data_IF_431212753516
#
_entry.id   IF_431212753516
#
_cell.length_a   1.000
_cell.length_b   1.000
_cell.length_c   1.000
_cell.angle_alpha   90.00
_cell.angle_beta   90.00
_cell.angle_gamma   90.00
#
_symmetry.space_group_name_H-M   'P 1'
#
loop_
_entity.id
_entity.type
_entity.pdbx_description
1 polymer ?
#
# COMPACT_ATOMS: atom_id res chain seq x y z
N UNK A 1 15.16 20.49 24.01
CA UNK A 1 14.20 20.10 22.64
C UNK A 1 12.99 20.20 23.52
N UNK A 2 11.74 20.85 23.31
CA UNK A 2 10.71 20.36 24.11
C UNK A 2 10.09 18.76 23.52
N UNK A 3 10.03 18.13 24.95
CA UNK A 3 9.06 17.39 25.03
C UNK A 3 7.93 17.02 24.26
N UNK A 4 7.47 16.09 23.91
CA UNK A 4 6.09 16.23 23.33
C UNK A 4 5.10 16.20 24.52
N UNK A 5 4.23 17.44 23.97
CA UNK A 5 3.33 18.05 24.92
C UNK A 5 1.73 17.41 24.44
N UNK A 6 1.60 16.21 25.25
CA UNK A 6 0.52 16.34 25.16
C UNK A 6 -0.51 17.31 25.41
N UNK A 7 -1.24 17.58 24.18
CA UNK A 7 -2.27 18.67 24.24
C UNK A 7 -3.52 18.26 23.77
N UNK A 8 -4.59 18.16 24.82
CA UNK A 8 -5.92 18.10 25.42
C UNK A 8 -6.69 18.75 24.13
N UNK A 9 -6.33 19.83 23.54
CA UNK A 9 -7.08 20.59 22.55
C UNK A 9 -7.41 19.99 21.44
N UNK A 10 -6.27 19.33 20.68
CA UNK A 10 -6.32 18.45 19.53
C UNK A 10 -7.95 17.33 19.40
N UNK A 11 -7.57 16.91 20.99
CA UNK A 11 -9.39 16.27 20.32
C UNK A 11 -10.56 17.30 20.42
N UNK A 12 -10.57 18.48 20.88
CA UNK A 12 -11.68 18.88 20.56
C UNK A 12 -11.75 19.36 18.54
N UNK A 13 -10.75 19.48 18.14
CA UNK A 13 -10.76 19.69 17.02
C UNK A 13 -10.67 18.65 16.07
N UNK A 14 -10.24 17.53 16.59
CA UNK A 14 -10.38 16.27 15.53
C UNK A 14 -12.33 16.04 15.15
N UNK A 15 -11.77 16.04 13.51
CA UNK A 15 -12.47 14.94 12.76
C UNK A 15 -13.48 13.99 12.84
N UNK A 16 -14.12 14.13 13.85
CA UNK A 16 -15.01 13.31 14.02
C UNK A 16 -15.87 12.61 13.00
N UNK A 17 -16.40 13.32 12.37
CA UNK A 17 -17.34 12.72 10.86
C UNK A 17 -16.27 11.65 10.00
N UNK A 18 -15.14 11.96 9.74
CA UNK A 18 -14.06 11.07 9.40
C UNK A 18 -13.99 9.78 10.02
N UNK A 19 -13.66 9.92 11.00
CA UNK A 19 -13.75 9.28 12.28
C UNK A 19 -15.01 8.24 11.95
N UNK A 20 -15.91 8.50 11.90
CA UNK A 20 -16.86 8.00 11.91
C UNK A 20 -17.30 6.99 10.70
N UNK A 21 -17.15 7.69 9.83
CA UNK A 21 -17.48 7.37 8.19
C UNK A 21 -16.21 5.89 8.31
N UNK A 22 -15.10 6.16 8.89
CA UNK A 22 -14.43 5.31 8.92
C UNK A 22 -14.47 3.81 9.44
N UNK A 23 -14.96 4.43 10.78
CA UNK A 23 -15.44 3.49 11.73
C UNK A 23 -16.58 1.71 10.93
N UNK A 24 -18.04 3.22 10.38
CA UNK A 24 -18.91 2.54 9.39
C UNK A 24 -18.31 1.41 8.42
N UNK A 25 -17.11 2.16 7.47
CA UNK A 25 -16.78 1.07 6.54
C UNK A 25 -15.86 -0.36 6.94
N UNK A 26 -15.33 0.03 7.84
CA UNK A 26 -14.93 -0.92 8.95
C UNK A 26 -15.65 -2.23 9.18
N UNK A 27 -16.84 -1.46 9.92
CA UNK A 27 -17.57 -2.71 10.25
C UNK A 27 -18.41 -2.98 9.24
N UNK A 28 -18.69 -2.36 8.22
CA UNK A 28 -19.64 -3.15 7.19
C UNK A 28 -18.08 -3.87 6.47
N UNK A 29 -17.40 -3.82 6.57
CA UNK A 29 -15.56 -4.79 5.77
C UNK A 29 -15.90 -5.95 7.00
N UNK A 30 -16.30 -5.66 8.27
CA UNK A 30 -16.53 -7.16 9.14
C UNK A 30 -17.64 -7.69 8.39
N UNK A 31 -18.81 -7.43 8.34
CA UNK A 31 -19.59 -8.01 7.84
C UNK A 31 -19.58 -8.89 6.74
N UNK A 32 -18.78 -8.32 5.74
CA UNK A 32 -18.42 -8.64 4.59
C UNK A 32 -17.83 -9.73 4.52
N UNK A 33 -16.66 -9.95 5.39
CA UNK A 33 -15.90 -10.77 5.34
C UNK A 33 -16.59 -11.84 6.41
N UNK A 34 -16.57 -11.28 7.56
CA UNK A 34 -18.54 -12.84 8.12
C UNK A 34 -19.29 -13.79 7.30
N UNK A 35 -19.70 -12.35 6.08
CA UNK A 35 -20.77 -13.37 4.91
C UNK A 35 -20.06 -14.22 4.03
N UNK A 36 -18.85 -14.01 3.43
CA UNK A 36 -17.61 -14.45 2.89
C UNK A 36 -16.86 -15.91 2.89
N UNK A 37 -16.72 -15.54 4.28
CA UNK A 37 -16.51 -16.93 4.79
C UNK A 37 -17.28 -17.60 5.65
N UNK A 38 -18.26 -17.77 5.22
CA UNK A 38 -18.99 -18.52 6.42
C UNK A 38 -19.22 -19.72 5.44
N UNK A 39 -19.02 -20.86 5.92
CA UNK A 39 -18.75 -22.22 4.82
C UNK A 39 -19.79 -22.70 4.70
N UNK A 40 -20.18 -23.44 3.77
CA UNK A 40 -21.69 -23.90 2.90
C UNK A 40 -22.12 -25.23 3.33
N UNK A 41 -21.29 -25.98 3.78
CA UNK A 41 -21.36 -26.65 4.63
C UNK A 41 -21.19 -26.83 6.13
N UNK A 42 -21.93 -27.51 7.44
CA UNK A 42 -21.42 -27.66 8.61
C UNK A 42 -20.13 -27.73 9.19
N UNK A 43 -19.22 -27.06 8.60
CA UNK A 43 -18.14 -26.68 9.54
C UNK A 43 -18.33 -25.53 10.59
N UNK A 44 -17.08 -25.21 10.87
CA UNK A 44 -17.10 -24.23 12.58
C UNK A 44 -16.59 -23.23 11.49
N UNK A 45 -17.21 -22.18 11.25
CA UNK A 45 -16.83 -20.99 10.97
C UNK A 45 -15.48 -20.44 11.66
N UNK A 46 -14.56 -20.02 10.54
CA UNK A 46 -13.14 -19.53 10.36
C UNK A 46 -13.56 -18.12 11.53
N UNK A 47 -12.86 -18.18 12.39
CA UNK A 47 -12.87 -16.75 13.28
C UNK A 47 -11.80 -15.74 12.77
N UNK A 48 -12.20 -15.18 11.25
CA UNK A 48 -11.17 -14.14 10.74
C UNK A 48 -12.41 -12.98 10.95
N UNK A 49 -13.07 -12.82 11.08
CA UNK A 49 -14.21 -10.95 11.69
C UNK A 49 -13.38 -11.11 12.71
N UNK A 50 -13.25 -11.97 13.85
CA UNK A 50 -12.80 -11.90 14.95
C UNK A 50 -11.64 -11.17 14.80
N UNK A 51 -10.43 -11.70 14.22
CA UNK A 51 -8.85 -11.23 13.90
C UNK A 51 -9.25 -9.56 13.26
N UNK A 52 -10.56 -9.56 12.52
CA UNK A 52 -10.58 -8.63 11.90
C UNK A 52 -11.03 -7.33 12.84
N UNK A 53 -11.87 -7.73 13.93
CA UNK A 53 -12.37 -7.00 14.73
C UNK A 53 -11.22 -6.33 15.76
N UNK A 54 -10.67 -7.34 16.17
CA UNK A 54 -9.16 -6.79 17.18
C UNK A 54 -8.27 -6.15 16.53
N UNK A 55 -7.73 -5.82 15.32
CA UNK A 55 -6.56 -4.99 14.63
C UNK A 55 -7.53 -4.23 14.33
N UNK A 56 -9.43 -3.74 14.36
CA UNK A 56 -10.20 -2.55 13.75
C UNK A 56 -10.07 -2.03 15.56
N UNK A 57 -10.24 -2.58 16.84
CA UNK A 57 -9.61 -1.86 17.84
C UNK A 57 -8.14 -1.66 18.36
N UNK A 58 -7.29 -2.25 17.89
CA UNK A 58 -5.76 -2.01 17.73
C UNK A 58 -5.76 -0.37 16.86
N UNK A 59 -6.07 -0.37 15.80
CA UNK A 59 -6.10 0.73 14.95
C UNK A 59 -6.54 2.10 15.34
N UNK A 60 -7.78 1.89 15.57
CA UNK A 60 -8.13 3.13 16.89
C UNK A 60 -7.66 3.26 18.11
N UNK A 61 -7.11 2.25 18.85
CA UNK A 61 -6.40 2.81 19.99
C UNK A 61 -5.17 3.51 19.02
N UNK A 62 -4.45 3.40 18.20
CA UNK A 62 -3.34 3.58 17.79
C UNK A 62 -3.94 5.38 16.85
N UNK A 63 -4.30 5.38 16.40
CA UNK A 63 -5.16 6.64 15.79
C UNK A 63 -5.25 7.51 16.92
N UNK A 64 -6.08 7.28 18.34
CA UNK A 64 -6.21 8.37 19.58
C UNK A 64 -4.97 8.06 20.06
N UNK A 65 -4.09 7.39 19.79
CA UNK A 65 -2.58 7.89 20.52
C UNK A 65 -1.72 8.66 19.39
N UNK A 66 -2.03 8.26 18.50
CA UNK A 66 -1.25 9.67 17.20
C UNK A 66 -2.21 11.10 17.45
N UNK A 67 -3.07 11.15 17.82
CA UNK A 67 -4.22 12.30 17.98
C UNK A 67 -3.21 13.23 19.00
N UNK A 68 -3.04 12.39 20.06
CA UNK A 68 -2.08 12.87 21.44
C UNK A 68 -0.34 13.53 21.00
N UNK A 69 0.23 13.59 19.90
CA UNK A 69 1.23 13.39 19.70
C UNK A 69 1.24 14.86 18.62
N UNK A 70 2.16 15.73 18.89
CA UNK A 70 2.02 16.84 17.63
C UNK A 70 3.46 15.98 16.20
N UNK A 71 2.37 16.10 15.49
CA UNK A 71 3.05 16.07 13.85
C UNK A 71 4.46 16.42 13.60
N UNK A 72 4.68 17.81 13.84
CA UNK A 72 6.17 18.28 13.88
C UNK A 72 6.90 17.51 14.80
N UNK A 73 7.20 16.52 15.69
CA UNK A 73 8.08 15.56 16.00
C UNK A 73 8.36 15.08 15.13
N UNK A 74 7.42 14.19 14.61
CA UNK A 74 7.79 13.19 13.70
C UNK A 74 8.16 13.73 12.24
N UNK A 75 8.20 15.28 11.71
CA UNK A 75 9.41 15.77 11.12
C UNK A 75 10.66 15.74 11.05
N UNK A 76 10.95 15.88 12.25
CA UNK A 76 12.12 16.14 13.28
C UNK A 76 13.10 14.12 12.94
N UNK A 77 12.34 13.23 13.11
CA UNK A 77 13.11 11.87 12.88
C UNK A 77 12.35 11.33 11.76
N UNK A 78 11.79 11.87 10.28
CA UNK A 78 11.33 11.11 8.90
C UNK A 78 12.93 10.83 8.45
N UNK A 79 14.05 11.30 8.84
CA UNK A 79 15.12 10.69 7.84
C UNK A 79 15.80 9.47 8.73
N UNK A 80 15.61 9.50 10.31
CA UNK A 80 16.39 8.36 10.62
C UNK A 80 14.84 7.34 10.77
N UNK A 81 13.59 7.45 10.53
CA UNK A 81 12.43 6.83 10.54
C UNK A 81 12.80 6.05 9.21
N UNK A 82 12.56 6.80 7.80
CA UNK A 82 13.41 6.21 6.50
C UNK A 82 14.69 5.44 6.83
N UNK A 83 15.51 5.65 6.81
CA UNK A 83 16.69 4.58 7.34
C UNK A 83 16.38 3.65 7.74
N UNK A 84 15.50 4.13 8.95
CA UNK A 84 15.21 2.32 9.89
C UNK A 84 14.51 1.66 9.01
N UNK A 85 13.45 1.98 8.18
CA UNK A 85 12.59 1.39 7.24
C UNK A 85 12.96 1.05 5.96
N UNK A 86 14.02 1.29 5.63
CA UNK A 86 15.01 0.96 4.56
C UNK A 86 15.54 -0.40 5.38
N UNK A 87 16.59 0.05 6.63
CA UNK A 87 16.94 -1.67 6.79
C UNK A 87 16.18 -2.35 7.58
N UNK A 88 14.88 -2.12 7.70
CA UNK A 88 13.61 -3.12 7.67
C UNK A 88 13.15 -4.26 6.89
N UNK A 89 13.10 -3.67 5.45
CA UNK A 89 13.23 -3.84 4.14
C UNK A 89 14.27 -4.38 3.43
N UNK A 90 15.64 -4.32 4.25
CA UNK A 90 17.01 -5.20 3.91
C UNK A 90 16.55 -6.75 4.93
N UNK A 91 16.15 -6.00 6.04
CA UNK A 91 16.23 -7.64 6.73
C UNK A 91 15.29 -8.04 6.68
N UNK A 92 14.12 -8.29 6.15
CA UNK A 92 12.85 -9.65 5.81
C UNK A 92 13.24 -9.73 4.50
N UNK A 93 14.22 -9.42 3.72
CA UNK A 93 15.06 -10.19 2.63
C UNK A 93 15.83 -11.14 2.93
N UNK A 94 16.70 -11.02 4.16
CA UNK A 94 17.61 -12.10 4.66
C UNK A 94 16.92 -12.92 5.55
N UNK A 95 15.81 -12.43 6.27
CA UNK A 95 15.12 -13.33 7.40
C UNK A 95 13.72 -13.50 7.32
N UNK A 96 13.27 -12.69 6.50
CA UNK A 96 11.26 -12.62 5.94
C UNK A 96 11.21 -14.32 5.98
N UNK A 97 9.96 -15.08 6.35
CA UNK A 97 9.18 -16.46 5.77
C UNK A 97 8.62 -16.40 4.94
N UNK A 98 8.32 -17.12 4.06
CA UNK A 98 8.23 -16.99 2.92
C UNK A 98 6.72 -17.73 2.82
N UNK A 99 6.07 -17.06 2.62
CA UNK A 99 4.57 -17.23 2.16
C UNK A 99 4.19 -17.46 1.09
N UNK A 100 3.93 -18.72 0.28
CA UNK A 100 3.54 -18.55 -1.29
C UNK A 100 4.63 -17.97 -2.24
N UNK A 101 5.57 -18.98 -1.42
CA UNK A 101 7.06 -18.36 -2.41
C UNK A 101 7.91 -16.94 -2.35
N UNK A 102 7.16 -16.29 -1.23
CA UNK A 102 7.41 -14.40 -0.98
C UNK A 102 7.77 -14.11 0.31
N UNK A 103 8.89 -13.70 0.32
CA UNK A 103 9.32 -13.48 1.75
C UNK A 103 8.95 -12.07 2.36
N UNK A 104 8.55 -11.63 2.62
CA UNK A 104 7.30 -10.03 2.86
C UNK A 104 7.00 -10.11 4.31
N UNK A 105 6.99 -11.04 5.34
CA UNK A 105 6.37 -10.72 6.62
C UNK A 105 7.11 -11.19 7.79
N UNK A 106 7.36 -10.51 8.52
CA UNK A 106 7.65 -10.89 9.77
C UNK A 106 7.09 -11.43 10.68
N UNK A 107 7.32 -12.79 10.56
CA UNK A 107 6.05 -14.24 11.48
C UNK A 107 6.66 -13.71 13.07
N UNK A 108 5.91 -13.38 13.93
CA UNK A 108 6.04 -13.14 15.20
C UNK A 108 5.10 -14.33 16.17
N UNK A 109 4.91 -15.18 15.67
CA UNK A 109 4.17 -16.14 16.32
C UNK A 109 2.38 -15.84 16.24
N UNK A 110 2.18 -14.67 17.32
CA UNK A 110 0.64 -14.37 17.44
C UNK A 110 0.53 -13.75 15.78
N UNK A 111 0.98 -12.83 15.56
CA UNK A 111 0.72 -11.98 14.47
C UNK A 111 2.17 -11.52 13.51
N UNK A 112 1.77 -11.25 12.36
CA UNK A 112 2.50 -11.18 11.01
C UNK A 112 2.62 -9.72 10.65
N UNK A 113 4.01 -9.32 10.67
CA UNK A 113 4.01 -7.55 10.60
C UNK A 113 4.72 -7.68 9.25
N UNK A 114 4.19 -6.73 8.39
CA UNK A 114 4.86 -6.46 7.05
C UNK A 114 5.52 -5.21 6.66
N UNK A 115 7.26 -5.39 6.84
CA UNK A 115 7.40 -4.18 6.64
C UNK A 115 7.36 -3.04 5.66
N UNK A 116 6.68 -3.59 4.50
CA UNK A 116 6.76 -2.66 3.32
C UNK A 116 5.18 -1.67 3.67
N UNK A 117 4.36 -2.28 4.44
CA UNK A 117 3.20 -1.03 5.22
C UNK A 117 3.57 0.01 5.96
N UNK A 118 4.33 -0.10 7.10
CA UNK A 118 5.04 0.54 7.61
C UNK A 118 6.17 1.66 6.79
N UNK A 119 6.65 0.77 5.81
CA UNK A 119 7.42 2.12 5.19
C UNK A 119 6.52 2.90 4.41
N UNK A 120 5.76 2.60 3.49
CA UNK A 120 4.69 3.37 3.17
C UNK A 120 4.49 4.97 3.71
N UNK A 121 4.48 4.70 5.31
CA UNK A 121 4.01 5.50 6.26
C UNK A 121 5.02 6.80 6.33
N UNK A 122 5.95 6.26 6.62
CA UNK A 122 7.70 6.64 6.50
C UNK A 122 7.77 7.38 5.54
N UNK A 123 7.80 6.80 4.30
CA UNK A 123 8.19 7.26 3.00
C UNK A 123 7.27 8.97 3.05
N UNK A 124 6.01 8.71 3.09
CA UNK A 124 5.31 9.96 2.79
C UNK A 124 5.84 11.20 3.62
N UNK A 125 6.11 10.61 4.81
CA UNK A 125 6.80 11.82 6.19
C UNK A 125 8.19 12.32 5.16
N UNK A 126 8.82 11.07 5.04
CA UNK A 126 10.64 11.48 4.42
C UNK A 126 10.13 12.33 3.27
N UNK A 127 9.86 11.82 2.37
CA UNK A 127 9.51 12.96 0.98
C UNK A 127 8.90 14.46 1.14
N UNK A 128 7.67 14.21 2.56
CA UNK A 128 7.05 15.39 2.72
C UNK A 128 8.07 16.70 3.50
N UNK A 129 8.62 16.01 4.24
CA UNK A 129 9.91 16.84 4.72
C UNK A 129 11.09 17.52 3.71
N UNK A 130 11.61 16.40 2.60
CA UNK A 130 12.95 17.08 2.00
C UNK A 130 12.17 17.83 1.11
N UNK A 131 10.94 17.49 0.46
CA UNK A 131 9.62 18.53 -0.41
C UNK A 131 9.62 20.06 0.39
N UNK A 132 9.61 19.46 1.77
CA UNK A 132 9.53 20.96 2.51
C UNK A 132 10.46 22.20 2.79
N UNK A 133 11.90 21.41 2.63
CA UNK A 133 12.85 21.95 2.34
C UNK A 133 13.11 22.66 1.71
N UNK A 134 13.21 22.41 0.16
CA UNK A 134 13.49 23.12 -0.82
C UNK A 134 12.43 24.14 -1.70
N UNK A 135 13.37 25.27 -1.47
CA UNK A 135 12.60 26.72 -1.91
C UNK A 135 12.21 27.27 -3.27
N UNK A 136 10.71 27.37 -3.63
CA UNK A 136 10.56 27.11 -4.70
C UNK A 136 10.01 26.20 -5.96
N UNK A 137 10.17 25.67 -6.81
CA UNK A 137 9.83 24.51 -7.48
C UNK A 137 10.89 23.23 -7.82
N UNK A 138 10.56 22.02 -7.86
CA UNK A 138 11.74 20.84 -7.97
C UNK A 138 12.28 21.45 -8.97
N UNK A 139 13.77 21.72 -9.27
CA UNK A 139 14.79 21.70 -10.21
C UNK A 139 14.78 19.86 -10.81
N UNK A 140 15.22 19.98 -11.85
CA UNK A 140 15.93 18.65 -12.62
C UNK A 140 16.61 17.95 -11.67
N UNK A 141 17.85 18.87 -10.92
CA UNK A 141 18.38 17.74 -10.02
C UNK A 141 17.98 17.17 -8.29
N UNK A 142 16.91 18.28 -8.07
CA UNK A 142 16.30 17.71 -6.65
C UNK A 142 15.55 16.73 -7.27
N UNK A 143 14.98 16.54 -7.99
CA UNK A 143 13.97 15.52 -8.98
C UNK A 143 14.56 14.54 -8.86
N UNK A 144 15.74 14.00 -9.64
CA UNK A 144 16.96 13.00 -9.67
C UNK A 144 17.40 12.32 -8.98
N UNK A 145 17.90 13.66 -7.92
CA UNK A 145 18.05 12.67 -6.57
C UNK A 145 17.25 12.37 -5.38
N UNK A 146 16.34 13.24 -5.23
CA UNK A 146 15.21 12.56 -4.61
C UNK A 146 14.48 11.37 -5.28
N UNK A 147 13.96 10.76 -6.75
CA UNK A 147 13.66 9.57 -7.37
C UNK A 147 14.55 8.37 -6.88
N UNK A 148 15.90 8.48 -6.93
CA UNK A 148 17.22 7.73 -6.83
C UNK A 148 16.79 7.12 -5.22
N UNK A 149 16.85 8.31 -4.36
CA UNK A 149 16.94 8.07 -2.90
C UNK A 149 15.70 7.22 -2.42
N UNK A 150 14.61 8.24 -2.61
CA UNK A 150 13.20 8.11 -2.05
C UNK A 150 12.10 6.88 -2.90
N UNK A 151 12.31 6.88 -4.27
CA UNK A 151 11.38 5.73 -5.40
C UNK A 151 12.35 4.73 -5.65
N UNK A 152 13.38 4.87 -5.97
CA UNK A 152 14.08 4.07 -6.62
C UNK A 152 14.85 2.68 -5.50
N UNK A 153 15.21 3.05 -4.31
CA UNK A 153 16.09 2.38 -3.81
C UNK A 153 14.69 1.55 -2.74
N UNK A 154 13.66 2.01 -2.28
CA UNK A 154 12.86 1.33 -2.32
C UNK A 154 11.79 0.42 -2.81
N UNK A 155 12.13 0.70 -4.20
CA UNK A 155 11.00 -0.17 -5.56
C UNK A 155 11.97 -1.39 -5.71
N UNK A 156 13.29 -0.91 -6.05
CA UNK A 156 13.88 -2.51 -5.71
C UNK A 156 14.16 -3.29 -5.03
N UNK A 157 14.31 -2.65 -3.60
CA UNK A 157 14.18 -3.70 -2.27
C UNK A 157 12.89 -4.65 -2.08
N UNK A 158 11.65 -3.83 -2.66
CA UNK A 158 10.36 -3.86 -2.61
C UNK A 158 9.86 -5.26 -3.85
N UNK A 159 10.55 -5.21 -4.81
CA UNK A 159 10.54 -6.03 -6.72
C UNK A 159 11.49 -7.41 -5.71
N UNK A 160 12.52 -6.99 -5.38
CA UNK A 160 13.08 -8.34 -4.39
C UNK A 160 12.26 -9.24 -3.46
N UNK A 161 11.53 -8.76 -2.96
CA UNK A 161 10.31 -9.07 -1.80
C UNK A 161 8.78 -9.95 -2.78
N UNK A 162 9.24 -10.66 -4.18
CA UNK A 162 8.34 -10.46 -5.26
C UNK A 162 7.20 -9.52 -5.09
N UNK A 163 7.20 -8.78 -4.72
CA UNK A 163 5.83 -7.76 -4.26
C UNK A 163 5.71 -6.73 -5.15
N UNK A 164 5.22 -6.53 -6.74
CA UNK A 164 5.17 -5.60 -7.25
C UNK A 164 4.33 -4.56 -7.27
N UNK A 165 2.94 -5.30 -7.08
CA UNK A 165 1.58 -4.06 -6.79
C UNK A 165 2.28 -3.25 -5.63
N UNK A 166 2.94 -3.58 -4.55
CA UNK A 166 3.40 -2.71 -3.76
C UNK A 166 4.35 -1.36 -3.44
N UNK A 167 5.39 -1.93 -4.66
CA UNK A 167 6.73 -1.04 -5.30
C UNK A 167 6.07 0.23 -6.32
N UNK A 168 4.88 -0.58 -7.19
CA UNK A 168 4.19 0.20 -8.21
C UNK A 168 3.18 1.77 -7.15
N UNK A 169 2.34 1.03 -6.01
CA UNK A 169 2.04 1.89 -5.42
C UNK A 169 3.10 3.42 -5.01
N UNK A 170 4.25 2.70 -4.05
CA UNK A 170 5.01 3.73 -3.69
C UNK A 170 5.43 4.64 -4.71
N UNK A 171 5.73 3.82 -6.25
CA UNK A 171 6.26 4.95 -7.02
C UNK A 171 5.29 5.89 -7.36
N UNK A 172 3.88 5.43 -7.48
CA UNK A 172 2.73 6.37 -7.80
C UNK A 172 3.09 7.87 -6.37
N UNK A 173 2.99 7.15 -5.24
CA UNK A 173 2.96 8.17 -4.49
C UNK A 173 4.11 9.18 -4.39
N UNK A 174 5.44 8.56 -4.59
CA UNK A 174 6.35 9.82 -4.85
C UNK A 174 5.96 10.99 -6.01
N UNK A 175 5.45 10.20 -6.52
CA UNK A 175 5.24 10.88 -8.24
C UNK A 175 4.43 12.14 -7.72
N UNK A 176 3.12 11.64 -7.09
CA UNK A 176 2.52 12.43 -7.04
C UNK A 176 2.48 13.42 -5.67
N UNK A 177 2.99 13.35 -4.84
CA UNK A 177 4.12 13.98 -3.96
C UNK A 177 4.97 14.82 -4.95
N UNK A 178 5.89 14.57 -5.61
CA UNK A 178 6.26 15.68 -6.47
C UNK A 178 5.70 16.24 -7.34
N UNK A 179 4.57 15.78 -7.57
CA UNK A 179 3.80 17.05 -8.66
C UNK A 179 3.03 17.66 -7.21
N UNK A 180 2.83 17.54 -6.36
CA UNK A 180 2.33 18.90 -5.49
C UNK A 180 3.37 19.63 -5.28
N UNK A 181 4.45 19.67 -5.30
CA UNK A 181 5.66 20.40 -4.91
C UNK A 181 5.86 21.48 -6.26
N UNK A 182 5.31 21.06 -7.32
CA UNK A 182 5.70 21.88 -8.90
C UNK A 182 6.93 21.18 -8.91
N UNK A 183 6.71 20.65 -10.38
CA UNK A 183 7.98 19.83 -11.01
C UNK A 183 8.19 21.11 -11.76
N UNK A 184 9.36 21.69 -12.46
CA UNK A 184 9.78 22.55 -13.69
C UNK A 184 8.96 21.49 -14.78
N UNK A 185 8.16 22.77 -15.28
CA UNK A 185 7.58 21.67 -16.63
C UNK A 185 8.86 20.80 -17.65
N UNK A 186 9.93 21.38 -17.54
CA UNK A 186 10.93 20.58 -18.61
C UNK A 186 11.29 19.53 -18.34
N UNK A 187 11.49 18.99 -16.76
CA UNK A 187 11.16 17.72 -16.52
C UNK A 187 10.55 17.07 -16.88
N UNK A 188 8.70 17.46 -16.04
CA UNK A 188 7.82 16.53 -16.87
C UNK A 188 7.90 15.56 -18.74
N UNK A 189 7.80 17.54 -19.15
CA UNK A 189 8.17 16.67 -20.27
C UNK A 189 9.00 16.35 -20.84
N UNK A 190 10.28 16.16 -20.62
CA UNK A 190 11.41 15.10 -20.61
C UNK A 190 10.81 13.90 -19.98
N UNK A 191 10.43 13.54 -19.36
CA UNK A 191 9.97 12.63 -18.76
C UNK A 191 8.53 11.34 -19.84
N UNK A 192 7.93 12.38 -20.00
CA UNK A 192 6.69 11.89 -20.70
C UNK A 192 7.38 11.45 -22.29
N UNK A 193 8.17 12.28 -22.58
CA UNK A 193 8.96 12.06 -23.88
C UNK A 193 10.21 10.97 -23.74
N UNK A 194 10.70 10.52 -22.64
CA UNK A 194 11.48 9.69 -21.99
C UNK A 194 10.47 8.24 -22.00
N UNK A 195 9.55 8.02 -21.48
CA UNK A 195 8.48 7.37 -22.09
C UNK A 195 8.56 7.01 -22.59
N UNK A 196 7.57 8.17 -23.92
CA UNK A 196 7.19 7.21 -25.13
C UNK A 196 7.83 7.05 -25.70
N UNK A 197 9.54 7.38 -25.56
CA UNK A 197 10.45 6.91 -26.53
C UNK A 197 11.39 5.72 -25.92
N UNK A 198 11.43 5.16 -24.53
CA UNK A 198 12.00 3.97 -24.07
C UNK A 198 10.93 2.90 -24.09
N UNK A 199 9.49 3.07 -23.92
CA UNK A 199 8.70 2.07 -23.69
C UNK A 199 8.87 0.60 -25.46
N UNK A 200 8.98 1.17 -26.60
CA UNK A 200 9.77 0.28 -27.23
C UNK A 200 10.51 -0.48 -27.77
N UNK A 201 11.75 0.83 -26.72
CA UNK A 201 13.16 0.06 -26.90
C UNK A 201 13.34 -0.95 -25.76
N UNK A 202 12.61 -0.50 -25.00
CA UNK A 202 13.10 -1.24 -23.56
C UNK A 202 11.80 -2.31 -22.66
N UNK A 203 10.55 -2.24 -23.46
CA UNK A 203 9.61 -3.46 -23.20
C UNK A 203 10.21 -4.48 -23.83
N UNK A 204 10.76 -4.88 -24.74
CA UNK A 204 11.18 -6.30 -24.59
C UNK A 204 11.88 -6.49 -23.55
N UNK A 205 12.97 -6.25 -23.13
CA UNK A 205 13.90 -7.01 -22.16
C UNK A 205 13.55 -6.50 -21.16
N UNK A 206 12.49 -5.61 -20.12
CA UNK A 206 11.98 -5.65 -19.38
C UNK A 206 11.03 -6.69 -19.29
N UNK A 207 10.20 -6.79 -20.26
CA UNK A 207 9.40 -8.08 -20.32
C UNK A 207 10.43 -9.30 -19.99
N UNK A 208 10.93 -9.38 -20.62
CA UNK A 208 12.01 -11.27 -20.72
C UNK A 208 12.91 -11.12 -19.09
N UNK A 209 12.83 -9.69 -18.41
CA UNK A 209 13.62 -9.69 -17.24
C UNK A 209 12.59 -9.95 -16.11
N UNK A 210 11.35 -9.85 -16.41
CA UNK A 210 10.11 -10.16 -15.37
C UNK A 210 10.19 -11.71 -15.36
N UNK A 211 9.74 -12.06 -14.16
CA UNK A 211 9.86 -13.62 -13.45
C UNK A 211 7.82 -14.02 -14.44
N UNK A 212 7.81 -15.47 -14.42
CA UNK A 212 6.34 -15.59 -14.54
C UNK A 212 5.34 -15.20 -14.36
N UNK A 213 5.54 -14.91 -13.01
CA UNK A 213 4.08 -14.64 -12.06
C UNK A 213 4.03 -13.04 -12.40
N UNK A 214 4.71 -12.46 -12.43
CA UNK A 214 4.72 -10.82 -12.54
C UNK A 214 4.21 -10.85 -14.32
N UNK A 215 4.58 -11.24 -14.99
CA UNK A 215 4.06 -11.33 -16.66
C UNK A 215 2.84 -11.95 -16.84
N UNK A 216 2.59 -13.05 -15.51
CA UNK A 216 0.74 -13.03 -15.65
C UNK A 216 0.02 -12.63 -14.80
N UNK A 217 0.83 -11.76 -13.71
CA UNK A 217 -0.35 -10.65 -13.49
C UNK A 217 -0.65 -9.36 -14.46
N UNK A 218 0.18 -9.06 -15.61
CA UNK A 218 0.20 -8.32 -16.63
C UNK A 218 -1.11 -8.69 -17.73
N UNK A 219 -0.39 -10.27 -18.03
CA UNK A 219 -1.95 -10.66 -19.19
C UNK A 219 -3.01 -10.70 -18.47
N UNK A 220 -3.39 -11.16 -17.05
CA UNK A 220 -4.22 -11.33 -16.36
C UNK A 220 -5.26 -10.04 -17.06
N UNK A 221 -4.31 -9.09 -16.07
CA UNK A 221 -4.86 -6.94 -16.20
C UNK A 221 -5.35 -6.60 -17.35
N UNK A 222 -4.65 -7.40 -19.04
CA UNK A 222 -5.21 -6.95 -20.06
C UNK A 222 -6.20 -7.79 -20.51
N UNK A 223 -6.15 -9.17 -20.53
CA UNK A 223 -6.37 -10.25 -21.09
C UNK A 223 -7.16 -10.58 -20.32
N UNK A 224 -8.08 -11.14 -19.30
CA UNK A 224 -8.64 -12.35 -18.12
C UNK A 224 -9.27 -13.08 -18.81
N UNK A 225 -9.52 -13.43 -20.14
CA UNK A 225 -10.66 -14.39 -20.81
C UNK A 225 -9.12 -14.83 -21.23
N UNK A 226 -7.93 -14.72 -21.70
CA UNK A 226 -6.89 -16.07 -21.92
C UNK A 226 -6.57 -16.80 -20.64
N UNK A 227 -6.57 -16.81 -20.01
CA UNK A 227 -7.16 -17.76 -18.79
C UNK A 227 -7.98 -18.02 -17.73
N UNK A 228 -9.62 -18.18 -17.90
CA UNK A 228 -10.24 -17.85 -16.71
C UNK A 228 -10.42 -19.02 -15.78
N UNK A 229 -9.35 -20.20 -15.63
CA UNK A 229 -9.28 -21.30 -14.51
C UNK A 229 -8.24 -20.46 -13.99
N UNK A 230 -6.99 -20.11 -14.35
CA UNK A 230 -5.53 -20.28 -13.46
C UNK A 230 -5.82 -18.67 -13.26
N UNK A 231 -4.79 -18.24 -14.35
CA UNK A 231 -5.01 -16.64 -14.09
C UNK A 231 -5.65 -15.40 -13.72
N UNK A 232 -6.72 -15.86 -15.10
CA UNK A 232 -7.99 -14.58 -14.94
C UNK A 232 -9.43 -15.21 -13.98
N UNK A 233 -9.10 -16.10 -13.45
CA UNK A 233 -9.89 -16.50 -12.38
C UNK A 233 -10.85 -15.82 -11.16
N UNK A 234 -10.18 -15.35 -10.64
CA UNK A 234 -10.29 -13.91 -9.78
C UNK A 234 -10.81 -13.03 -10.19
N UNK A 235 -10.17 -12.68 -11.53
CA UNK A 235 -10.99 -11.32 -12.19
C UNK A 235 -12.56 -11.42 -12.60
N UNK A 236 -12.45 -12.79 -13.35
CA UNK A 236 -13.87 -13.34 -13.90
C UNK A 236 -14.90 -13.96 -12.97
N UNK A 237 -14.35 -14.59 -11.54
CA UNK A 237 -15.59 -14.68 -10.27
C UNK A 237 -16.04 -13.36 -9.97
N UNK A 238 -14.76 -12.34 -9.95
CA UNK A 238 -15.48 -11.16 -9.09
C UNK A 238 -16.68 -10.07 -10.14
N UNK A 239 -16.43 -10.62 -11.71
CA UNK A 239 -17.10 -10.07 -12.69
C UNK A 239 -18.71 -10.53 -12.46
N UNK A 240 -18.48 -12.00 -12.39
CA UNK A 240 -19.73 -13.15 -12.07
C UNK A 240 -20.32 -12.82 -10.90
N UNK A 241 -20.00 -12.40 -9.93
CA UNK A 241 -20.15 -11.93 -8.61
C UNK A 241 -20.94 -10.85 -8.65
N UNK A 242 -19.84 -9.93 -9.65
CA UNK A 242 -21.06 -8.19 -9.46
C UNK A 242 -22.33 -8.31 -10.37
N UNK A 243 -21.90 -9.04 -11.50
CA UNK A 243 -23.38 -9.37 -12.91
C UNK A 243 -24.46 -9.88 -11.76
N UNK A 244 -24.37 -10.97 -10.68
CA UNK A 244 -25.00 -11.99 -10.54
C UNK A 244 -25.62 -11.02 -9.04
N UNK A 245 -25.23 -10.00 -8.97
CA UNK A 245 -25.97 -9.32 -7.55
C UNK A 245 -26.57 -8.16 -8.11
N UNK A 246 -26.73 -7.74 -9.59
CA UNK A 246 -27.16 -6.32 -9.32
C UNK A 246 -26.99 -4.95 -8.68
N UNK A 247 -27.80 -4.33 -8.64
CA UNK A 247 -27.15 -2.79 -8.05
C UNK A 247 -27.37 -3.13 -6.15
N UNK A 248 -28.14 -3.90 -5.67
CA UNK A 248 -28.45 -4.55 -4.32
C UNK A 248 -27.57 -5.12 -3.73
N UNK A 249 -26.56 -5.83 -4.63
CA UNK A 249 -26.13 -7.20 -4.07
C UNK A 249 -26.68 -8.87 -4.16
N UNK A 250 -26.11 -9.53 -4.25
CA UNK A 250 -27.03 -10.87 -3.19
C UNK A 250 -27.83 -11.05 -2.67
N UNK A 251 -27.43 -9.94 -1.54
CA UNK A 251 -27.44 -9.74 0.17
C UNK A 251 -26.99 -10.75 1.20
N UNK A 252 -26.82 -10.59 2.07
CA UNK A 252 -26.23 -10.81 3.26
C UNK A 252 -26.38 -12.07 3.33
N UNK A 253 -25.43 -12.86 3.60
CA UNK A 253 -25.12 -14.52 3.52
C UNK A 253 -25.46 -15.47 2.35
N UNK A 254 -25.91 -14.91 1.61
CA UNK A 254 -26.29 -15.42 0.30
C UNK A 254 -25.12 -15.34 -0.97
N UNK A 255 -24.16 -14.96 -0.42
CA UNK A 255 -22.53 -15.44 -1.62
C UNK A 255 -22.88 -17.21 -2.06
N UNK A 256 -22.31 -17.45 -3.38
CA UNK A 256 -22.00 -18.63 -3.67
C UNK A 256 -21.08 -19.08 -3.87
N UNK A 257 -20.02 -18.20 -3.37
CA UNK A 257 -18.65 -18.73 -3.32
C UNK A 257 -17.81 -17.98 -2.08
N UNK A 258 -17.90 -19.06 -1.31
CA UNK A 258 -17.14 -19.08 0.17
C UNK A 258 -16.19 -19.71 0.25
#
# INVERSE_FOLDING_TARGET
MPLPRINRKYLKLFDWYTLLLLVIISLTGVLTVYSATRPILSSIQPNYYIKQLLWIMIGLVCVFAMVLYDYLWLKNFAYVLYVFGIVMLILVLMVGRSGLGAQRWFDMGIFSFQPSELFRVILIIAIGKYMSSIRGQLTKWDFISSAGIFALIPFILIIKQPHLGTGLILLATFFFMALSKKIERRVLTTMVIAIVLLTPLLGKPIWNSLKDYQKNRIVAFIDPSRDPRGIGYQIEQSKITIGSGMIVGRGYLKGTQG
#
